data_IF_027920490547
#
_entry.id   IF_027920490547
#
_cell.length_a   1.000
_cell.length_b   1.000
_cell.length_c   1.000
_cell.angle_alpha   90.00
_cell.angle_beta   90.00
_cell.angle_gamma   90.00
#
_symmetry.space_group_name_H-M   'P 1'
#
loop_
_entity.id
_entity.type
_entity.pdbx_description
1 polymer ?
#
# COMPACT_ATOMS: atom_id res chain seq x y z
N UNK A 1 0.01 10.58 -1.15
CA UNK A 1 -0.78 9.63 -0.97
C UNK A 1 0.00 8.74 -2.23
N UNK A 2 1.41 8.25 -2.01
CA UNK A 2 2.04 7.14 -3.06
C UNK A 2 1.55 6.32 -3.80
N UNK A 3 0.76 5.48 -2.44
CA UNK A 3 0.17 4.13 -2.94
C UNK A 3 -0.43 3.53 -3.74
N UNK A 4 -1.67 4.33 -3.77
CA UNK A 4 -3.11 4.34 -4.85
C UNK A 4 -2.43 4.38 -6.03
N UNK A 5 -2.09 5.47 -6.24
CA UNK A 5 -1.17 5.81 -7.75
C UNK A 5 -0.64 4.53 -8.30
N UNK A 6 0.23 3.99 -7.82
CA UNK A 6 1.52 3.26 -8.27
C UNK A 6 0.32 1.68 -8.27
N UNK A 7 -0.67 1.84 -7.42
CA UNK A 7 -1.52 -0.17 -7.56
C UNK A 7 -2.78 0.35 -8.42
N UNK A 8 -3.46 1.27 -8.26
CA UNK A 8 -5.19 1.35 -9.18
C UNK A 8 -4.70 2.51 -10.16
N UNK A 9 -3.81 3.46 -10.42
CA UNK A 9 -3.39 4.20 -11.21
C UNK A 9 -3.87 5.73 -11.00
N UNK A 10 -4.59 5.64 -10.13
CA UNK A 10 -5.38 7.21 -8.91
C UNK A 10 -5.18 6.97 -7.36
N UNK A 11 -4.92 8.05 -7.22
CA UNK A 11 -4.67 8.48 -5.89
C UNK A 11 -5.67 8.50 -4.93
N UNK A 12 -7.20 9.04 -5.10
CA UNK A 12 -8.40 9.34 -4.98
C UNK A 12 -8.93 7.95 -4.24
N UNK A 13 -9.63 8.60 -3.09
CA UNK A 13 -10.39 7.46 -2.81
C UNK A 13 -11.68 6.31 -3.54
N UNK A 14 -11.36 5.20 -3.84
CA UNK A 14 -12.11 4.14 -4.87
C UNK A 14 -13.58 3.76 -4.63
N UNK A 15 -14.06 4.48 -3.41
CA UNK A 15 -15.39 4.55 -3.05
C UNK A 15 -16.25 5.76 -2.51
N UNK A 16 -17.54 6.15 -2.27
CA UNK A 16 -17.73 6.70 -1.61
C UNK A 16 -18.25 6.46 -0.28
N UNK A 17 -18.51 7.83 0.81
CA UNK A 17 -18.87 6.95 2.01
C UNK A 17 -19.99 6.56 2.22
N UNK A 18 -21.00 6.67 1.50
CA UNK A 18 -22.03 6.36 1.35
C UNK A 18 -22.10 4.81 0.99
N UNK A 19 -21.16 3.85 0.13
CA UNK A 19 -21.04 2.75 -0.68
C UNK A 19 -20.64 1.54 0.83
N UNK A 20 -20.03 2.30 1.90
CA UNK A 20 -19.61 1.69 3.40
C UNK A 20 -20.97 0.94 4.06
N UNK A 21 -22.10 1.37 3.36
CA UNK A 21 -23.81 0.84 4.22
C UNK A 21 -24.00 -0.56 3.73
N UNK A 22 -23.25 -1.02 2.83
CA UNK A 22 -23.22 -1.98 1.75
C UNK A 22 -22.28 -2.87 1.68
N UNK A 23 -21.37 -2.81 2.48
CA UNK A 23 -20.30 -3.86 3.38
C UNK A 23 -20.70 -4.64 4.17
N UNK A 24 -20.15 -5.90 4.08
CA UNK A 24 -20.61 -7.02 5.03
C UNK A 24 -19.45 -7.15 6.10
N UNK A 25 -18.20 -6.15 5.74
CA UNK A 25 -17.28 -6.08 6.59
C UNK A 25 -16.17 -4.82 6.75
N UNK A 26 -16.34 -3.90 8.26
CA UNK A 26 -15.94 -2.84 7.50
C UNK A 26 -14.43 -3.11 8.27
N UNK A 27 -13.25 -2.72 8.25
CA UNK A 27 -12.14 -2.45 8.70
C UNK A 27 -11.58 -1.51 8.62
N UNK A 28 -11.98 -0.84 10.08
CA UNK A 28 -11.21 0.98 10.68
C UNK A 28 -10.14 0.39 10.59
N UNK A 29 -8.76 1.11 9.90
CA UNK A 29 -7.07 0.67 10.28
C UNK A 29 -6.62 1.90 10.08
N UNK A 30 -5.75 2.64 10.96
CA UNK A 30 -5.28 3.89 10.27
C UNK A 30 -6.17 4.68 10.51
N UNK A 31 -7.37 4.91 11.19
CA UNK A 31 -8.33 5.93 11.45
C UNK A 31 -8.90 5.96 12.38
N UNK A 32 -9.52 7.03 12.52
CA UNK A 32 -10.60 7.15 14.18
C UNK A 32 -11.99 7.63 13.51
N UNK A 33 -12.28 7.01 13.12
CA UNK A 33 -13.79 7.71 12.00
C UNK A 33 -14.84 8.31 12.52
N UNK A 34 -15.33 7.55 14.01
CA UNK A 34 -16.22 8.25 15.01
C UNK A 34 -15.84 9.61 15.31
N UNK A 35 -14.37 9.87 15.49
CA UNK A 35 -14.12 11.08 15.80
C UNK A 35 -13.71 12.33 14.88
N UNK A 36 -13.29 11.66 13.44
CA UNK A 36 -12.49 12.45 12.87
C UNK A 36 -12.97 12.48 11.40
N UNK A 37 -14.41 11.64 10.99
CA UNK A 37 -15.34 11.84 10.10
C UNK A 37 -17.03 10.78 10.47
N UNK A 38 -16.78 11.68 11.29
CA UNK A 38 -18.54 11.67 12.04
C UNK A 38 -19.88 11.52 11.32
N UNK A 39 -20.05 12.18 10.57
CA UNK A 39 -21.45 12.00 9.39
C UNK A 39 -21.21 10.79 8.32
N UNK A 40 -19.59 10.42 8.00
CA UNK A 40 -19.19 9.44 7.64
C UNK A 40 -19.67 8.07 8.04
N UNK A 41 -19.15 8.17 9.07
CA UNK A 41 -19.69 7.17 10.20
C UNK A 41 -20.99 6.43 10.32
N UNK A 42 -22.04 7.59 9.88
CA UNK A 42 -23.27 6.72 10.31
C UNK A 42 -23.57 5.43 9.22
N UNK A 43 -22.92 5.57 7.43
CA UNK A 43 -22.65 4.48 6.75
C UNK A 43 -22.39 3.31 7.57
N UNK A 44 -21.18 3.34 8.35
CA UNK A 44 -20.78 1.94 8.76
C UNK A 44 -21.26 1.60 9.81
N UNK A 45 -22.35 2.59 10.48
CA UNK A 45 -23.12 1.82 11.37
C UNK A 45 -24.38 1.29 11.22
N UNK A 46 -24.49 2.25 9.74
CA UNK A 46 -25.76 1.23 9.21
C UNK A 46 -25.32 -0.44 8.57
N UNK A 47 -24.52 -0.45 7.76
CA UNK A 47 -23.54 -1.39 7.72
C UNK A 47 -23.79 -2.51 8.46
N UNK A 48 -23.35 -1.98 9.74
CA UNK A 48 -23.37 -3.01 11.29
C UNK A 48 -24.67 -3.23 11.47
N UNK A 49 -25.99 -1.95 11.58
CA UNK A 49 -27.27 -2.72 11.58
C UNK A 49 -27.47 -3.61 10.39
N UNK A 50 -27.35 -4.05 9.56
CA UNK A 50 -27.50 -4.59 8.54
C UNK A 50 -26.51 -6.79 8.77
N UNK A 51 -26.34 -6.41 9.44
CA UNK A 51 -24.83 -7.35 10.10
C UNK A 51 -23.72 -7.28 9.55
N UNK A 52 -23.01 -6.33 9.42
CA UNK A 52 -22.11 -6.08 8.84
C UNK A 52 -20.93 -6.23 10.34
N UNK A 53 -19.41 -6.91 10.01
CA UNK A 53 -18.91 -7.00 11.03
C UNK A 53 -17.90 -5.37 11.25
N UNK A 54 -17.65 -5.29 11.78
CA UNK A 54 -16.60 -3.90 12.29
C UNK A 54 -15.75 -4.25 12.93
N UNK A 55 -14.36 -4.10 12.44
CA UNK A 55 -13.32 -4.18 12.90
C UNK A 55 -12.42 -2.78 13.11
N UNK A 56 -12.07 -2.21 14.44
CA UNK A 56 -11.43 -1.32 14.28
C UNK A 56 -10.12 -1.69 14.93
N UNK A 57 -8.51 -1.79 14.06
CA UNK A 57 -7.25 -2.25 14.65
C UNK A 57 -6.53 -0.29 14.59
N UNK A 58 -6.50 0.25 15.84
CA UNK A 58 -5.64 0.97 16.54
C UNK A 58 -4.87 0.83 17.78
N UNK A 59 -3.74 1.07 17.99
CA UNK A 59 -2.73 1.00 19.28
C UNK A 59 -3.85 1.25 20.68
N UNK A 60 -4.72 2.61 20.48
CA UNK A 60 -5.92 2.84 21.42
C UNK A 60 -6.97 2.72 21.21
N UNK A 61 -7.94 2.37 22.19
CA UNK A 61 -9.30 2.34 22.72
C UNK A 61 -10.10 3.77 22.31
N UNK A 62 -10.47 3.92 21.60
CA UNK A 62 -10.87 4.97 21.08
C UNK A 62 -12.88 5.18 20.91
N UNK A 63 -13.61 6.34 20.47
CA UNK A 63 -14.80 6.14 20.27
C UNK A 63 -15.08 5.40 19.31
N UNK A 64 -13.97 4.78 18.03
CA UNK A 64 -14.67 4.39 17.08
C UNK A 64 -14.17 2.82 17.55
N UNK A 65 -13.42 2.90 18.88
CA UNK A 65 -13.41 1.25 18.98
C UNK A 65 -14.53 0.70 20.18
N UNK A 66 -15.11 1.60 20.93
CA UNK A 66 -16.50 1.42 21.39
C UNK A 66 -17.69 0.99 20.80
N UNK A 67 -17.44 1.38 19.48
CA UNK A 67 -18.97 1.00 18.27
C UNK A 67 -18.27 0.16 17.70
N UNK A 68 -16.99 -0.39 17.53
CA UNK A 68 -16.61 -1.74 16.92
C UNK A 68 -16.96 -2.64 17.07
N UNK A 69 -17.13 -4.14 16.91
CA UNK A 69 -17.00 -5.59 16.92
C UNK A 69 -16.43 -6.03 17.18
N UNK A 70 -15.06 -5.58 17.07
CA UNK A 70 -13.60 -6.29 17.24
C UNK A 70 -12.71 -4.92 17.41
N UNK A 71 -12.07 -4.83 18.51
CA UNK A 71 -11.18 -3.93 18.67
C UNK A 71 -9.52 -4.77 18.68
N UNK A 72 -9.08 -4.60 17.99
CA UNK A 72 -7.63 -5.18 17.28
C UNK A 72 -6.42 -4.05 18.37
N UNK A 73 -6.14 -4.34 19.17
CA UNK A 73 -4.79 -3.34 19.93
C UNK A 73 -3.36 -3.69 19.15
N UNK A 74 -2.95 -2.57 17.91
CA UNK A 74 -1.77 -2.92 17.22
C UNK A 74 -0.61 -1.95 18.02
N UNK A 75 0.82 -2.34 18.01
CA UNK A 75 1.71 -1.55 18.10
C UNK A 75 2.12 -0.46 16.80
N UNK A 76 2.02 0.83 17.30
CA UNK A 76 2.17 1.69 16.28
C UNK A 76 3.36 1.47 15.26
N UNK A 77 3.09 1.47 14.12
CA UNK A 77 4.26 1.23 13.28
C UNK A 77 4.59 -0.33 12.80
N UNK A 78 3.36 -1.28 13.09
CA UNK A 78 3.32 -2.54 12.91
C UNK A 78 2.06 -3.38 12.10
N UNK A 79 1.69 -2.24 11.20
CA UNK A 79 0.68 -2.55 10.48
C UNK A 79 1.39 -3.48 9.45
N UNK A 80 1.92 -2.94 8.67
CA UNK A 80 2.95 -3.79 7.78
C UNK A 80 3.38 -5.22 8.04
N UNK A 81 3.15 -5.78 9.31
CA UNK A 81 3.39 -7.17 9.77
C UNK A 81 2.00 -7.89 9.85
N UNK A 82 1.46 -6.98 10.57
CA UNK A 82 -0.21 -7.40 10.68
C UNK A 82 -0.92 -7.95 8.99
N UNK A 83 -0.69 -6.92 8.28
CA UNK A 83 -1.16 -7.07 6.68
C UNK A 83 -0.24 -7.95 6.32
N UNK A 84 0.97 -8.24 6.20
CA UNK A 84 1.38 -9.31 5.85
C UNK A 84 1.56 -10.78 6.16
N UNK A 85 0.64 -10.69 7.84
CA UNK A 85 0.52 -12.28 8.38
C UNK A 85 -1.43 -12.18 7.46
N UNK A 86 -2.25 -11.44 7.20
CA UNK A 86 -3.26 -11.71 6.73
C UNK A 86 -3.06 -12.13 5.24
N UNK A 87 -2.31 -11.18 4.48
CA UNK A 87 -2.33 -12.03 3.09
C UNK A 87 -1.34 -13.40 2.99
N UNK A 88 -0.77 -13.31 4.15
CA UNK A 88 0.02 -15.15 4.31
C UNK A 88 -1.24 -16.20 4.62
N UNK A 89 -1.98 -15.53 5.56
CA UNK A 89 -3.57 -16.48 5.86
C UNK A 89 -4.29 -16.65 4.44
N UNK A 90 -4.71 -15.24 3.95
CA UNK A 90 -5.84 -15.47 2.48
C UNK A 90 -4.63 -16.32 1.56
N UNK A 91 -3.78 -16.42 1.46
CA UNK A 91 -3.11 -17.08 -0.04
C UNK A 91 -2.55 -18.54 0.76
N UNK A 92 -2.36 -18.92 1.77
CA UNK A 92 -3.00 -20.20 2.63
C UNK A 92 -3.95 -20.85 2.95
N UNK A 93 -4.77 -19.79 2.92
CA UNK A 93 -6.57 -20.80 3.37
C UNK A 93 -7.11 -21.77 2.72
N UNK A 94 -8.08 -22.49 2.97
CA UNK A 94 -8.78 -23.10 2.57
C UNK A 94 -9.71 -22.63 1.23
N UNK A 95 -10.10 -21.23 1.32
CA UNK A 95 -11.47 -20.54 0.58
C UNK A 95 -9.91 -20.35 -0.67
N UNK A 96 -8.93 -20.07 -0.75
CA UNK A 96 -8.09 -19.45 -1.50
C UNK A 96 -8.18 -20.75 -2.76
N UNK A 97 -8.08 -21.90 -2.00
CA UNK A 97 -7.99 -23.34 -3.05
C UNK A 97 -9.22 -23.23 -3.91
N UNK A 98 -10.34 -23.34 -2.83
CA UNK A 98 -11.87 -24.05 -3.18
C UNK A 98 -12.67 -22.71 -3.96
N UNK A 99 -12.64 -21.34 -3.92
CA UNK A 99 -13.39 -20.15 -4.70
C UNK A 99 -12.84 -19.95 -5.83
N UNK A 100 -13.34 -20.19 -7.01
CA UNK A 100 -12.91 -19.79 -8.08
C UNK A 100 -12.92 -18.40 -8.49
N UNK A 101 -14.34 -17.43 -7.80
CA UNK A 101 -14.09 -16.25 -8.14
C UNK A 101 -13.19 -15.71 -7.59
N UNK A 102 -12.15 -15.93 -6.66
CA UNK A 102 -11.26 -14.96 -6.33
C UNK A 102 -10.26 -15.05 -6.72
N UNK A 103 -9.38 -16.33 -7.22
CA UNK A 103 -8.54 -16.40 -7.96
C UNK A 103 -8.54 -16.30 -9.78
N UNK A 104 -9.80 -16.13 -10.28
CA UNK A 104 -10.19 -15.85 -11.50
C UNK A 104 -9.64 -14.14 -11.61
N UNK A 105 -10.45 -13.31 -10.35
CA UNK A 105 -10.24 -11.87 -10.82
C UNK A 105 -8.66 -11.49 -9.92
N UNK A 106 -7.85 -12.26 -9.46
CA UNK A 106 -6.50 -12.36 -9.30
C UNK A 106 -5.43 -12.25 -10.40
N UNK A 107 -6.08 -13.51 -11.67
CA UNK A 107 -5.43 -13.86 -11.84
C UNK A 107 -5.85 -12.84 -13.60
N UNK A 108 -6.96 -12.22 -13.37
CA UNK A 108 -7.38 -11.51 -15.12
C UNK A 108 -7.50 -9.80 -14.45
N UNK A 109 -7.37 -9.61 -13.15
CA UNK A 109 -7.27 -8.03 -12.81
C UNK A 109 -6.17 -7.64 -12.31
N UNK A 110 -5.14 -8.47 -11.82
CA UNK A 110 -4.08 -8.17 -11.01
C UNK A 110 -2.81 -8.49 -11.97
N UNK A 111 -1.56 -8.41 -11.87
CA UNK A 111 -0.65 -8.45 -12.37
C UNK A 111 0.27 -9.42 -11.65
N UNK A 112 -0.53 -10.50 -11.32
CA UNK A 112 0.22 -12.08 -10.77
C UNK A 112 0.25 -12.88 -11.41
N UNK A 113 -0.10 -13.08 -13.05
CA UNK A 113 0.53 -14.06 -13.48
C UNK A 113 1.79 -13.31 -14.25
N UNK A 114 2.05 -12.12 -14.43
CA UNK A 114 3.29 -11.12 -14.57
C UNK A 114 4.42 -12.32 -14.59
N UNK A 115 5.61 -12.46 -15.22
CA UNK A 115 7.05 -13.25 -14.97
C UNK A 115 7.73 -11.59 -14.70
N UNK A 116 8.37 -11.82 -13.67
CA UNK A 116 9.32 -10.84 -13.40
C UNK A 116 10.84 -10.59 -14.05
N UNK A 117 11.43 -10.08 -13.86
CA UNK A 117 13.26 -10.08 -14.27
C UNK A 117 13.48 -11.53 -13.23
N UNK A 118 14.28 -12.32 -13.63
CA UNK A 118 15.04 -13.76 -12.74
C UNK A 118 16.56 -13.32 -12.50
N UNK A 119 16.83 -11.97 -12.33
CA UNK A 119 17.94 -11.10 -11.89
C UNK A 119 17.19 -10.44 -10.37
N UNK A 120 16.11 -10.49 -10.41
CA UNK A 120 15.37 -9.85 -9.03
C UNK A 120 15.89 -10.95 -7.48
N UNK A 121 16.09 -10.08 -6.93
CA UNK A 121 16.03 -10.89 -5.61
C UNK A 121 15.36 -10.20 -4.29
N UNK A 122 14.74 -10.53 -3.60
CA UNK A 122 14.06 -10.31 -2.78
C UNK A 122 14.75 -10.21 -1.61
N UNK A 123 13.86 -10.02 -0.24
CA UNK A 123 14.32 -9.53 1.29
C UNK A 123 14.71 -11.24 1.82
N UNK A 124 14.03 -12.48 1.57
CA UNK A 124 14.57 -13.90 2.05
C UNK A 124 16.01 -13.81 1.66
N UNK A 125 16.47 -13.39 -0.07
CA UNK A 125 17.47 -13.79 -0.29
C UNK A 125 18.80 -13.26 0.28
N UNK A 126 18.32 -11.47 0.38
CA UNK A 126 19.50 -10.55 0.85
C UNK A 126 19.27 -9.74 1.88
N UNK A 127 18.82 -11.17 3.22
CA UNK A 127 18.24 -10.77 4.61
C UNK A 127 18.05 -9.54 5.06
N UNK A 128 16.50 -8.77 4.24
CA UNK A 128 15.67 -7.83 4.29
C UNK A 128 16.41 -6.77 3.36
N UNK A 129 16.67 -7.42 2.48
CA UNK A 129 17.38 -6.28 1.22
C UNK A 129 16.53 -6.97 0.50
N UNK A 130 16.66 -5.61 -1.20
CA UNK A 130 16.12 -6.33 -2.66
C UNK A 130 16.83 -6.17 -2.86
N UNK A 131 17.23 -6.85 -4.44
CA UNK A 131 18.38 -6.62 -5.26
C UNK A 131 18.57 -5.01 -5.97
N UNK A 132 19.82 -4.83 -6.03
CA UNK A 132 20.00 -3.05 -6.61
C UNK A 132 20.37 -2.59 -5.01
N UNK A 133 20.59 -2.66 -3.45
CA UNK A 133 20.90 -1.86 -2.75
C UNK A 133 21.95 -1.11 -3.21
N UNK A 134 22.41 -0.07 -2.74
CA UNK A 134 23.95 0.29 -2.15
C UNK A 134 23.82 1.05 -1.09
N UNK A 135 24.81 0.90 -0.07
CA UNK A 135 24.76 1.10 1.12
C UNK A 135 25.04 2.39 1.80
N UNK A 136 26.09 2.81 0.60
CA UNK A 136 26.86 4.17 0.78
C UNK A 136 25.45 5.17 0.29
N UNK A 137 24.41 5.57 -0.59
CA UNK A 137 23.90 5.97 -1.63
C UNK A 137 22.45 5.47 -0.26
N UNK A 138 22.22 4.64 0.48
CA UNK A 138 20.80 4.31 0.65
C UNK A 138 20.25 4.40 0.27
N UNK A 139 19.98 3.86 -0.95
CA UNK A 139 19.02 4.09 -1.92
C UNK A 139 18.80 2.49 -2.79
N UNK A 140 18.09 2.71 -3.54
CA UNK A 140 18.11 1.56 -4.83
C UNK A 140 18.11 1.58 -6.40
N UNK A 141 18.53 0.59 -7.02
CA UNK A 141 18.28 0.43 -8.25
C UNK A 141 17.46 -0.53 -8.65
N UNK A 142 16.68 -0.10 -9.75
CA UNK A 142 15.32 -0.54 -9.89
C UNK A 142 15.31 -1.64 -11.20
N UNK A 143 16.43 -1.88 -11.86
CA UNK A 143 16.38 -2.47 -12.78
C UNK A 143 16.68 -3.79 -13.12
N UNK A 144 16.22 -4.59 -11.73
CA UNK A 144 16.10 -6.05 -11.44
C UNK A 144 14.65 -5.80 -11.35
N UNK A 145 13.78 -4.83 -11.45
CA UNK A 145 12.31 -5.14 -10.46
C UNK A 145 11.58 -4.97 -12.27
N UNK A 146 11.91 -4.92 -12.98
CA UNK A 146 11.35 -5.01 -14.25
C UNK A 146 10.65 -6.27 -14.56
N UNK A 147 9.60 -5.90 -15.42
CA UNK A 147 8.72 -7.24 -15.73
C UNK A 147 9.70 -8.21 -17.06
N UNK A 148 10.10 -9.00 -16.86
CA UNK A 148 10.65 -9.79 -17.86
C UNK A 148 10.39 -9.59 -19.45
N UNK A 149 11.57 -9.46 -19.93
CA UNK A 149 11.63 -8.54 -21.58
C UNK A 149 11.06 -10.40 -22.25
N UNK A 150 10.02 -10.02 -22.77
CA UNK A 150 9.56 -11.29 -23.59
C UNK A 150 10.84 -11.37 -24.99
N UNK A 151 10.41 -12.49 -25.57
CA UNK A 151 11.81 -12.85 -26.37
C UNK A 151 11.31 -11.90 -27.73
N UNK A 152 11.99 -10.83 -28.21
CA UNK A 152 12.01 -10.52 -29.47
C UNK A 152 11.40 -8.78 -29.18
N UNK A 153 11.13 -7.82 -27.72
CA UNK A 153 10.60 -6.95 -27.47
C UNK A 153 11.44 -6.42 -27.46
N UNK A 154 11.78 -5.01 -28.01
CA UNK A 154 12.86 -4.16 -27.71
C UNK A 154 12.57 -3.18 -26.68
N UNK A 155 14.00 -2.76 -26.30
CA UNK A 155 13.83 -2.46 -24.63
C UNK A 155 13.01 -1.10 -24.86
N UNK A 156 12.13 -1.29 -23.27
CA UNK A 156 11.22 -0.19 -23.40
C UNK A 156 11.88 1.46 -23.31
N UNK A 157 11.35 2.21 -23.70
CA UNK A 157 11.58 3.76 -24.46
C UNK A 157 12.47 4.32 -22.26
N UNK A 158 13.14 4.95 -22.30
CA UNK A 158 13.78 5.69 -20.69
C UNK A 158 11.93 6.31 -20.14
N UNK A 159 11.19 5.63 -18.88
CA UNK A 159 11.01 5.99 -18.07
C UNK A 159 11.23 7.32 -18.08
N UNK A 160 9.99 8.92 -18.54
CA UNK A 160 10.57 9.89 -18.28
C UNK A 160 10.38 10.69 -16.71
N UNK A 161 9.81 9.24 -15.82
CA UNK A 161 9.35 10.02 -14.44
C UNK A 161 10.99 8.93 -13.72
N UNK A 162 11.62 8.73 -14.60
CA UNK A 162 13.06 8.07 -13.54
C UNK A 162 13.70 8.89 -13.67
N UNK A 163 14.22 9.10 -12.35
CA UNK A 163 15.29 10.39 -12.70
C UNK A 163 17.10 9.42 -12.68
N UNK A 164 17.28 9.60 -13.33
CA UNK A 164 18.68 8.69 -13.51
C UNK A 164 19.27 8.58 -12.16
N UNK A 165 20.11 7.17 -12.60
CA UNK A 165 20.82 6.93 -11.37
C UNK A 165 22.44 7.62 -11.89
N UNK A 166 22.37 8.63 -11.05
CA UNK A 166 23.76 9.61 -10.95
C UNK A 166 23.98 11.09 -11.33
N UNK A 167 21.98 11.90 -11.14
CA UNK A 167 22.26 13.52 -10.81
C UNK A 167 22.58 13.72 -9.78
N UNK A 168 23.85 14.63 -9.71
CA UNK A 168 24.36 15.25 -8.31
C UNK A 168 23.04 16.40 -8.05
N UNK A 169 22.84 16.03 -6.90
CA UNK A 169 21.97 17.20 -6.07
C UNK A 169 22.28 18.42 -6.45
N UNK A 170 21.05 19.37 -6.70
CA UNK A 170 21.33 20.49 -7.17
C UNK A 170 22.27 21.09 -6.11
N UNK A 171 23.57 21.29 -6.00
CA UNK A 171 24.29 22.38 -4.82
C UNK A 171 22.96 23.49 -3.93
N UNK A 172 23.12 23.09 -3.03
CA UNK A 172 22.45 24.26 -2.01
C UNK A 172 23.40 25.97 -2.26
N UNK A 173 22.82 26.47 -3.15
CA UNK A 173 23.77 28.48 -3.22
C UNK A 173 23.95 28.16 -1.79
N UNK A 174 25.08 28.20 -1.16
CA UNK A 174 25.61 29.03 0.05
C UNK A 174 25.22 30.72 -0.13
N UNK A 175 25.16 31.67 0.74
CA UNK A 175 24.47 32.82 0.88
C UNK A 175 25.38 33.67 0.72
N UNK A 176 24.87 34.76 -0.42
CA UNK A 176 25.87 35.99 -0.73
C UNK A 176 25.11 37.36 0.20
N UNK A 177 25.96 38.22 0.55
CA UNK A 177 25.80 39.05 1.29
C UNK A 177 24.99 39.92 1.45
N UNK A 178 24.41 40.93 2.44
CA UNK A 178 23.52 41.69 2.88
C UNK A 178 23.62 42.99 2.34
N UNK A 179 22.87 44.14 2.13
CA UNK A 179 22.59 45.37 1.47
C UNK A 179 21.38 45.78 3.04
N UNK A 180 22.07 46.94 3.43
CA UNK A 180 21.43 47.64 4.66
C UNK A 180 20.87 48.60 3.50
N UNK A 181 20.00 49.60 4.59
CA UNK A 181 19.22 50.52 4.07
C UNK A 181 18.39 50.77 3.01
N UNK A 182 17.12 51.50 2.93
CA UNK A 182 16.58 52.28 3.30
C UNK A 182 14.81 51.92 4.17
#
# INVERSE_FOLDING_TARGET
>A
MPGLGARLGRGGATTTQQSLADSDCVVIMGSNMAENHPVGFRFVMKAKERGATVIHVDPRFSRTSALADIHVPLRAGSDLAMLGGLINYIVNSERWKSDPFFKAYVTHYTNAPVIINPAFRDTEDLGGLFSGYNPEKRRYDFDTWQVAAQPGTPPAPPDPGRMPAGSPGRGQQEGGPGAQEA
#
